data_IF_549055848268
#
_entry.id   IF_549055848268
#
_cell.length_a   1.000
_cell.length_b   1.000
_cell.length_c   1.000
_cell.angle_alpha   90.00
_cell.angle_beta   90.00
_cell.angle_gamma   90.00
#
_symmetry.space_group_name_H-M   'P 1'
#
loop_
_entity.id
_entity.type
_entity.pdbx_description
1 polymer ?
#
# COMPACT_ATOMS: atom_id res chain seq x y z
N UNK A 1 -24.91 -16.97 16.53
CA UNK A 1 -24.53 -18.64 16.77
C UNK A 1 -23.89 -18.74 15.74
N UNK A 2 -21.86 -18.63 15.92
CA UNK A 2 -20.82 -19.58 15.54
C UNK A 2 -20.00 -18.53 16.76
N UNK A 3 -19.57 -19.08 17.99
CA UNK A 3 -18.28 -18.41 18.59
C UNK A 3 -17.35 -19.51 17.94
N UNK A 4 -16.55 -18.19 18.09
CA UNK A 4 -15.01 -18.66 17.41
C UNK A 4 -14.27 -18.25 18.89
N UNK A 5 -14.13 -19.12 19.94
CA UNK A 5 -13.03 -19.39 20.82
C UNK A 5 -11.91 -19.99 20.57
N UNK A 6 -11.02 -18.84 20.26
CA UNK A 6 -9.62 -19.32 20.45
C UNK A 6 -9.02 -19.56 21.83
N UNK A 7 -8.71 -21.02 21.67
CA UNK A 7 -7.88 -21.57 22.99
C UNK A 7 -6.52 -21.32 22.55
N UNK A 8 -5.50 -20.28 22.97
CA UNK A 8 -4.04 -21.02 23.28
C UNK A 8 -3.44 -21.31 24.13
N UNK A 9 -3.16 -22.72 24.74
CA UNK A 9 -2.36 -23.30 25.77
C UNK A 9 -0.83 -23.06 25.35
N UNK A 10 -0.10 -22.82 25.77
CA UNK A 10 1.47 -23.00 25.96
C UNK A 10 1.92 -23.60 26.97
N UNK A 11 2.52 -24.73 26.51
CA UNK A 11 3.60 -25.59 27.48
C UNK A 11 4.79 -25.36 26.69
N UNK A 12 5.92 -25.00 27.22
CA UNK A 12 7.59 -25.29 26.73
C UNK A 12 7.85 -26.98 27.23
N UNK A 13 8.98 -27.57 26.53
CA UNK A 13 10.16 -27.05 26.76
C UNK A 13 11.53 -27.91 25.65
N UNK A 14 12.17 -27.24 25.72
CA UNK A 14 13.41 -27.79 25.21
C UNK A 14 13.59 -29.51 24.35
N UNK A 15 14.65 -29.26 23.03
CA UNK A 15 15.96 -29.56 22.82
C UNK A 15 16.43 -29.65 21.36
N UNK A 16 17.14 -29.31 21.39
CA UNK A 16 18.17 -29.23 20.05
C UNK A 16 18.50 -30.17 19.56
N UNK A 17 18.63 -30.12 17.93
CA UNK A 17 20.13 -31.01 17.03
C UNK A 17 19.75 -30.92 15.98
N UNK A 18 20.67 -30.23 14.97
CA UNK A 18 21.08 -30.29 13.44
C UNK A 18 20.01 -30.46 12.35
N UNK A 19 20.15 -29.71 11.31
CA UNK A 19 20.89 -29.82 10.07
C UNK A 19 20.10 -30.76 8.96
N UNK A 20 19.34 -30.16 8.00
CA UNK A 20 19.92 -30.20 6.42
C UNK A 20 19.08 -29.77 5.28
N UNK A 21 19.30 -29.32 4.45
CA UNK A 21 18.91 -28.39 3.29
C UNK A 21 17.16 -29.22 2.83
N UNK A 22 16.31 -28.25 2.85
CA UNK A 22 15.33 -28.82 1.62
C UNK A 22 14.91 -27.70 0.42
N UNK A 23 15.04 -28.55 -0.52
CA UNK A 23 14.79 -28.09 -1.91
C UNK A 23 13.21 -28.12 -2.14
N UNK A 24 12.71 -27.13 -2.39
CA UNK A 24 10.76 -27.07 -2.80
C UNK A 24 11.05 -27.49 -4.23
N UNK A 25 10.15 -28.15 -4.14
CA UNK A 25 9.46 -28.78 -5.54
C UNK A 25 7.83 -28.07 -6.03
N UNK A 26 7.92 -27.38 -6.92
CA UNK A 26 6.54 -27.22 -7.31
C UNK A 26 5.99 -27.93 -8.48
N UNK A 27 5.01 -28.12 -8.61
CA UNK A 27 3.67 -29.12 -9.75
C UNK A 27 3.17 -28.23 -10.03
N UNK A 28 2.64 -28.32 -11.48
CA UNK A 28 1.68 -27.90 -12.44
C UNK A 28 1.10 -29.03 -13.48
N UNK A 29 -0.20 -28.68 -13.92
CA UNK A 29 -1.22 -30.15 -14.63
C UNK A 29 -0.82 -29.21 -16.25
N UNK A 30 -1.37 -30.36 -17.24
CA UNK A 30 -0.82 -30.35 -18.22
C UNK A 30 -2.02 -30.54 -19.18
N UNK A 31 -2.35 -29.95 -20.31
CA UNK A 31 -3.42 -29.26 -21.36
C UNK A 31 -3.29 -30.55 -22.20
N UNK A 32 -4.38 -31.10 -22.94
CA UNK A 32 -4.73 -32.03 -24.40
C UNK A 32 -4.78 -30.82 -25.51
N UNK A 33 -4.25 -31.43 -26.49
CA UNK A 33 -4.38 -30.99 -27.77
C UNK A 33 -5.28 -31.78 -28.68
N UNK A 34 -5.74 -31.16 -30.03
CA UNK A 34 -6.11 -32.04 -31.58
C UNK A 34 -5.93 -31.24 -32.33
N UNK A 35 -5.64 -31.80 -33.72
CA UNK A 35 -5.28 -30.83 -34.51
C UNK A 35 -6.00 -30.66 -35.99
N UNK A 36 -5.26 -29.36 -36.61
CA UNK A 36 -4.79 -29.31 -38.00
C UNK A 36 -4.97 -27.98 -38.23
N UNK A 37 -4.18 -27.94 -39.20
CA UNK A 37 -4.17 -26.96 -40.64
C UNK A 37 -2.81 -25.52 -40.02
N UNK A 38 -1.72 -26.22 -40.91
CA UNK A 38 -0.86 -25.31 -42.30
C UNK A 38 -1.16 -23.83 -42.22
N UNK A 39 0.03 -23.45 -41.83
CA UNK A 39 0.58 -22.10 -42.87
C UNK A 39 1.48 -20.88 -42.31
N UNK A 40 2.57 -21.30 -41.88
CA UNK A 40 3.96 -20.17 -42.57
C UNK A 40 3.99 -19.19 -41.39
N UNK A 41 5.40 -18.96 -41.23
CA UNK A 41 6.22 -18.15 -40.40
C UNK A 41 6.50 -18.10 -38.73
N UNK A 42 7.86 -18.07 -38.81
CA UNK A 42 9.05 -17.19 -38.00
C UNK A 42 8.91 -17.52 -36.66
N UNK A 43 10.12 -18.16 -35.82
CA UNK A 43 10.37 -17.84 -34.70
C UNK A 43 9.98 -18.73 -33.27
N UNK A 44 11.34 -18.71 -32.82
CA UNK A 44 11.40 -20.07 -31.48
C UNK A 44 11.18 -21.28 -31.07
N UNK A 45 11.71 -22.45 -31.24
CA UNK A 45 12.76 -22.95 -30.80
C UNK A 45 12.97 -22.63 -28.72
N UNK A 46 12.52 -23.30 -28.21
CA UNK A 46 12.43 -25.01 -28.14
C UNK A 46 11.72 -25.46 -26.76
N UNK A 47 11.52 -26.73 -27.37
CA UNK A 47 10.77 -28.26 -27.16
C UNK A 47 11.06 -28.46 -25.31
N UNK A 48 10.20 -29.19 -24.52
CA UNK A 48 9.88 -30.71 -25.10
C UNK A 48 8.75 -31.02 -23.66
N UNK A 49 7.69 -31.47 -23.82
CA UNK A 49 7.19 -32.75 -23.76
C UNK A 49 7.26 -34.22 -23.30
N UNK A 50 6.20 -34.34 -22.26
CA UNK A 50 5.79 -35.58 -22.69
C UNK A 50 4.44 -35.70 -21.51
N UNK A 51 3.30 -36.67 -22.08
CA UNK A 51 2.17 -37.63 -20.74
C UNK A 51 2.28 -38.91 -20.38
N UNK A 52 1.76 -39.14 -19.37
CA UNK A 52 0.76 -40.21 -19.74
C UNK A 52 -0.27 -40.68 -17.84
N UNK A 53 -1.35 -40.64 -18.00
CA UNK A 53 -2.56 -41.23 -16.74
C UNK A 53 -2.67 -42.91 -16.52
N UNK A 54 -3.02 -42.66 -15.30
CA UNK A 54 -4.25 -44.02 -14.80
C UNK A 54 -4.97 -44.18 -13.32
N UNK A 55 -6.35 -43.83 -13.77
CA UNK A 55 -7.56 -44.54 -12.55
C UNK A 55 -7.64 -44.18 -11.62
N UNK A 56 -9.51 -44.16 -11.64
CA UNK A 56 -10.30 -43.64 -10.69
C UNK A 56 -10.09 -44.94 -9.21
N UNK A 57 -10.57 -44.02 -8.42
CA UNK A 57 -12.09 -44.45 -7.63
C UNK A 57 -12.63 -44.20 -6.02
N UNK A 58 -13.86 -43.43 -6.17
CA UNK A 58 -14.42 -43.00 -4.74
C UNK A 58 -15.11 -42.13 -5.03
N UNK A 59 -16.09 -42.78 -4.99
CA UNK A 59 -18.04 -42.03 -4.99
C UNK A 59 -18.33 -41.79 -3.60
N UNK A 60 -18.90 -40.39 -2.75
CA UNK A 60 -19.82 -40.26 -2.65
C UNK A 60 -20.38 -38.87 -2.55
N UNK A 61 -22.00 -39.19 -2.80
CA UNK A 61 -22.98 -37.70 -3.12
C UNK A 61 -23.39 -37.48 -1.57
N UNK A 62 -23.80 -36.13 -1.70
CA UNK A 62 -24.62 -35.75 -0.96
C UNK A 62 -24.50 -34.05 -1.31
N UNK A 63 -26.29 -34.53 -1.67
CA UNK A 63 -27.29 -33.33 -1.93
C UNK A 63 -27.91 -32.92 -0.99
N UNK A 64 -28.78 -31.71 -1.31
CA UNK A 64 -29.54 -30.86 -1.04
C UNK A 64 -29.00 -30.01 0.03
N UNK A 65 -29.59 -28.53 0.13
CA UNK A 65 -30.24 -28.06 1.06
C UNK A 65 -29.61 -26.86 1.21
N UNK A 66 -28.74 -25.69 0.90
CA UNK A 66 -28.52 -24.41 1.48
C UNK A 66 -29.53 -23.49 1.21
N UNK A 67 -30.35 -23.24 1.72
CA UNK A 67 -31.26 -21.83 1.69
C UNK A 67 -30.89 -20.71 1.93
N UNK A 68 -31.10 -19.70 0.78
CA UNK A 68 -30.40 -18.44 0.84
C UNK A 68 -31.26 -17.87 1.87
N UNK A 69 -30.02 -17.35 2.61
CA UNK A 69 -29.76 -16.30 3.78
C UNK A 69 -29.39 -15.40 3.80
N UNK A 70 -29.95 -14.46 3.87
CA UNK A 70 -29.73 -12.90 3.08
C UNK A 70 -28.81 -12.37 4.65
N UNK A 71 -27.78 -12.27 4.83
CA UNK A 71 -26.93 -11.81 6.09
C UNK A 71 -26.82 -10.46 5.66
N UNK A 72 -27.81 -9.60 6.13
CA UNK A 72 -27.85 -8.45 6.29
C UNK A 72 -26.98 -7.90 7.85
N UNK A 73 -25.65 -7.81 7.65
CA UNK A 73 -25.22 -7.70 9.04
C UNK A 73 -24.96 -5.98 9.35
N UNK A 74 -26.01 -5.51 9.89
CA UNK A 74 -25.91 -3.85 10.16
C UNK A 74 -24.73 -3.98 10.75
N UNK A 75 -23.53 -3.17 10.75
CA UNK A 75 -22.71 -3.29 11.38
C UNK A 75 -23.26 -1.89 12.58
N UNK A 76 -23.02 -1.61 13.74
CA UNK A 76 -23.45 -0.39 14.72
C UNK A 76 -22.49 0.84 13.97
N UNK A 77 -23.42 1.75 13.31
CA UNK A 77 -22.69 2.74 12.80
C UNK A 77 -21.27 3.54 13.63
N UNK A 78 -21.69 3.23 15.22
CA UNK A 78 -20.76 4.20 16.02
C UNK A 78 -18.97 3.19 16.29
N UNK A 79 -18.92 2.28 15.63
CA UNK A 79 -18.14 1.92 15.76
C UNK A 79 -16.56 2.55 15.22
N UNK A 80 -15.73 2.69 16.43
CA UNK A 80 -14.34 3.50 15.84
C UNK A 80 -13.55 3.28 14.60
N UNK A 81 -14.13 2.79 13.81
CA UNK A 81 -13.93 1.88 12.48
C UNK A 81 -14.48 1.87 11.28
N UNK A 82 -16.07 2.28 11.51
CA UNK A 82 -16.95 3.01 10.62
C UNK A 82 -16.27 3.40 9.75
N UNK A 83 -16.75 2.88 8.18
CA UNK A 83 -15.97 3.49 6.87
C UNK A 83 -15.07 2.79 6.79
N UNK A 84 -14.19 2.19 7.44
CA UNK A 84 -12.95 1.48 7.12
C UNK A 84 -12.86 -0.09 6.66
N UNK A 85 -13.77 -1.05 6.71
CA UNK A 85 -14.10 -2.17 6.17
C UNK A 85 -15.04 -1.86 5.00
N UNK A 86 -15.69 -1.03 5.02
CA UNK A 86 -16.25 -0.58 3.68
C UNK A 86 -15.52 -0.42 2.39
N UNK A 87 -14.24 0.21 2.80
CA UNK A 87 -13.01 0.64 1.87
C UNK A 87 -12.41 -0.41 1.80
N UNK A 88 -12.08 -0.92 2.76
CA UNK A 88 -11.15 -2.11 2.93
C UNK A 88 -11.85 -3.39 1.44
N UNK A 89 -13.22 -3.69 1.85
CA UNK A 89 -14.13 -4.44 1.28
C UNK A 89 -14.46 -4.29 -0.33
N UNK A 90 -14.41 -2.82 -0.64
CA UNK A 90 -14.33 -2.19 -1.84
C UNK A 90 -12.53 -2.30 -2.78
N UNK A 91 -11.95 -1.84 -2.07
CA UNK A 91 -10.37 -2.30 -2.72
C UNK A 91 -10.14 -3.39 -2.87
N UNK A 92 -10.50 -4.68 -2.27
CA UNK A 92 -10.60 -6.22 -2.12
C UNK A 92 -11.51 -6.34 -3.64
N UNK A 93 -12.86 -6.14 -3.61
CA UNK A 93 -13.65 -6.16 -4.68
C UNK A 93 -13.06 -4.95 -5.87
N UNK A 94 -11.94 -4.77 -5.89
CA UNK A 94 -11.84 -3.41 -6.85
C UNK A 94 -12.72 -2.58 -7.48
N UNK A 95 -12.92 -2.22 -6.46
CA UNK A 95 -14.00 -0.96 -6.57
C UNK A 95 -13.49 0.61 -5.83
N UNK A 96 -12.68 0.11 -5.25
CA UNK A 96 -11.74 1.18 -4.44
C UNK A 96 -10.16 1.32 -5.03
N UNK A 97 -9.40 2.40 -5.24
CA UNK A 97 -8.29 2.73 -5.14
C UNK A 97 -7.28 2.43 -4.06
N UNK A 98 -5.91 2.27 -3.94
CA UNK A 98 -5.31 1.99 -3.04
C UNK A 98 -4.89 3.24 -2.01
N UNK A 99 -5.04 4.52 -3.38
CA UNK A 99 -4.99 5.54 -2.33
C UNK A 99 -6.23 6.23 -1.25
N UNK A 100 -7.41 5.37 -2.22
CA UNK A 100 -8.56 5.95 -0.95
C UNK A 100 -9.27 4.46 0.18
N UNK A 101 -7.79 3.28 0.16
CA UNK A 101 -7.26 2.57 1.27
C UNK A 101 -6.73 3.80 2.42
N UNK A 102 -5.37 4.14 1.69
CA UNK A 102 -4.56 5.18 2.38
C UNK A 102 -5.45 6.16 3.05
N UNK A 103 -6.22 6.94 2.48
CA UNK A 103 -7.13 7.80 3.16
C UNK A 103 -8.31 7.62 4.41
N UNK A 104 -8.45 6.07 4.17
CA UNK A 104 -9.42 5.69 5.60
C UNK A 104 -8.47 5.26 6.60
N UNK A 105 -7.23 4.76 6.15
CA UNK A 105 -5.94 4.75 7.19
C UNK A 105 -5.56 6.01 8.17
N UNK A 106 -5.53 7.05 6.97
CA UNK A 106 -5.37 8.16 7.84
C UNK A 106 -5.64 8.68 8.54
N UNK A 107 -7.55 9.04 8.22
CA UNK A 107 -7.91 9.41 9.44
C UNK A 107 -8.49 8.77 11.18
N UNK A 108 -7.73 7.48 10.82
CA UNK A 108 -7.80 6.68 12.00
C UNK A 108 -6.12 7.04 12.68
N UNK A 109 -5.35 7.92 12.12
CA UNK A 109 -4.07 7.72 12.28
C UNK A 109 -3.85 9.57 12.87
N UNK A 110 -4.50 10.22 12.18
CA UNK A 110 -3.78 11.98 11.82
C UNK A 110 -5.84 12.47 12.77
N UNK A 111 -5.01 13.27 13.91
CA UNK A 111 -5.84 14.21 14.51
C UNK A 111 -5.48 16.17 14.02
N UNK A 112 -7.07 16.81 13.86
CA UNK A 112 -6.63 18.25 13.99
C UNK A 112 -5.49 18.76 15.18
N UNK A 113 -4.81 19.53 14.44
CA UNK A 113 -3.61 19.93 15.18
C UNK A 113 -2.52 19.58 14.43
N UNK A 114 -2.16 18.29 14.15
CA UNK A 114 -1.51 17.52 13.29
C UNK A 114 -0.18 18.04 12.62
N UNK A 115 1.13 17.84 12.55
CA UNK A 115 1.81 18.23 11.55
C UNK A 115 2.29 16.85 10.55
N UNK A 116 1.65 17.27 9.04
CA UNK A 116 1.77 15.12 8.75
C UNK A 116 2.54 16.21 6.65
N UNK A 117 3.22 15.21 6.34
CA UNK A 117 4.36 15.28 5.32
C UNK A 117 3.35 14.85 4.06
N UNK A 118 3.21 15.32 2.81
CA UNK A 118 2.95 14.90 1.26
C UNK A 118 4.74 14.69 0.86
N UNK A 119 5.29 13.77 0.68
CA UNK A 119 6.53 13.55 0.19
C UNK A 119 6.09 13.43 -1.51
N UNK A 120 5.33 13.32 -2.38
CA UNK A 120 5.09 13.40 -3.01
C UNK A 120 4.01 13.64 -3.96
N UNK A 121 3.76 15.32 -3.65
CA UNK A 121 2.19 16.00 -3.92
C UNK A 121 1.50 15.58 -5.06
N UNK A 122 2.37 15.63 -6.23
CA UNK A 122 1.68 15.76 -7.26
C UNK A 122 1.13 17.03 -7.97
N UNK A 123 -0.44 16.07 -8.24
CA UNK A 123 -1.51 16.89 -8.84
C UNK A 123 -2.32 17.21 -7.28
N UNK A 124 -1.81 17.11 -5.94
CA UNK A 124 -2.42 17.80 -4.85
C UNK A 124 -3.12 17.10 -3.95
N UNK A 125 -3.85 16.20 -4.86
CA UNK A 125 -5.08 15.34 -4.41
C UNK A 125 -4.65 14.64 -2.58
N UNK A 126 -3.44 14.08 -2.49
CA UNK A 126 -3.20 13.80 -0.95
C UNK A 126 -2.68 14.69 -0.26
N UNK A 127 -2.16 15.97 -0.83
CA UNK A 127 -1.96 17.33 -0.56
C UNK A 127 -3.68 18.04 0.30
N UNK A 128 -4.51 17.87 -0.29
CA UNK A 128 -5.62 17.92 0.23
C UNK A 128 -6.53 17.59 0.84
N UNK A 129 -6.04 16.19 0.53
CA UNK A 129 -6.88 15.02 1.92
C UNK A 129 -6.25 14.98 2.95
N UNK A 130 -4.99 15.36 3.71
CA UNK A 130 -4.30 15.92 4.47
C UNK A 130 -4.85 16.65 5.32
N UNK A 131 -4.82 18.44 4.26
CA UNK A 131 -5.15 19.29 5.06
C UNK A 131 -6.54 19.45 5.78
N UNK A 132 -7.47 18.59 5.11
CA UNK A 132 -8.38 18.63 5.64
C UNK A 132 -9.27 17.38 6.82
N UNK A 133 -7.91 16.92 7.64
CA UNK A 133 -7.32 15.98 8.32
C UNK A 133 -7.20 16.84 9.23
N UNK A 134 -6.10 18.00 9.36
CA UNK A 134 -5.20 18.69 10.12
C UNK A 134 -5.99 19.82 10.55
N UNK A 135 -6.83 20.36 9.83
CA UNK A 135 -7.40 21.97 9.02
C UNK A 135 -8.21 21.68 10.81
N UNK A 136 -8.91 22.55 11.53
CA UNK A 136 -9.32 23.09 12.25
C UNK A 136 -9.28 24.62 12.22
N UNK A 137 -10.17 25.36 13.63
CA UNK A 137 -10.33 26.42 14.05
C UNK A 137 -9.22 27.42 14.58
N UNK A 138 -8.44 26.21 15.43
CA UNK A 138 -6.95 26.78 15.47
C UNK A 138 -5.74 26.74 14.58
N UNK A 139 -6.01 26.98 13.67
CA UNK A 139 -4.85 26.69 12.77
C UNK A 139 -3.45 26.11 13.30
N UNK A 140 -3.53 25.32 13.95
CA UNK A 140 -2.03 24.30 14.46
C UNK A 140 -1.75 23.72 13.61
N UNK A 141 -2.62 23.09 12.69
CA UNK A 141 -2.38 21.95 11.96
C UNK A 141 -1.76 22.44 10.43
N UNK A 142 -0.43 21.07 10.01
CA UNK A 142 0.33 21.71 8.61
C UNK A 142 0.49 20.62 7.93
N UNK A 143 0.16 21.21 6.66
CA UNK A 143 0.75 20.07 5.32
C UNK A 143 2.05 20.43 5.02
N UNK A 144 3.49 19.45 5.17
CA UNK A 144 3.89 19.86 3.98
C UNK A 144 3.91 19.23 2.88
N UNK A 145 4.13 19.78 1.85
CA UNK A 145 3.84 19.08 0.59
C UNK A 145 5.32 19.01 -0.42
N UNK A 146 5.90 17.55 -0.90
CA UNK A 146 7.11 17.55 -1.65
C UNK A 146 6.88 17.66 -2.91
N UNK A 147 7.94 17.83 -4.26
CA UNK A 147 8.16 17.24 -5.28
C UNK A 147 9.35 17.90 -5.95
N UNK A 148 9.68 17.18 -6.72
CA UNK A 148 10.87 18.05 -7.67
C UNK A 148 10.32 18.79 -8.33
N UNK A 149 9.32 18.08 -8.83
CA UNK A 149 8.88 18.94 -10.29
C UNK A 149 7.98 20.47 -10.28
N UNK A 150 8.30 21.42 -10.83
CA UNK A 150 7.38 22.85 -10.60
C UNK A 150 5.85 22.37 -11.18
N UNK A 151 5.70 21.85 -12.36
CA UNK A 151 4.42 21.73 -12.58
C UNK A 151 3.63 20.93 -11.43
N UNK A 152 4.13 19.80 -10.79
CA UNK A 152 3.49 19.62 -9.87
C UNK A 152 3.20 20.42 -8.75
N UNK A 153 4.12 21.07 -7.85
CA UNK A 153 3.66 22.17 -7.33
C UNK A 153 2.92 23.45 -7.49
N UNK A 154 2.58 23.35 -8.67
CA UNK A 154 1.94 24.53 -9.54
C UNK A 154 0.46 24.07 -9.59
N UNK A 155 -0.05 22.96 -9.82
CA UNK A 155 -0.83 22.02 -9.92
C UNK A 155 -1.46 21.42 -8.75
N UNK A 156 -0.74 21.40 -7.54
CA UNK A 156 -1.04 21.57 -6.58
C UNK A 156 -1.54 22.66 -5.51
N UNK A 157 -1.12 23.95 -6.08
CA UNK A 157 -1.29 25.01 -5.73
C UNK A 157 -2.49 25.81 -6.16
N UNK A 158 -2.74 25.13 -7.72
CA UNK A 158 -4.00 25.69 -8.36
C UNK A 158 -5.14 25.29 -7.73
N UNK A 159 -4.73 23.81 -7.66
CA UNK A 159 -6.07 22.75 -6.39
C UNK A 159 -6.27 23.41 -5.39
N UNK A 160 -5.46 23.37 -4.73
CA UNK A 160 -5.54 24.64 -3.22
C UNK A 160 -6.23 25.66 -3.22
N UNK A 161 -5.81 26.25 -4.16
CA UNK A 161 -6.92 27.71 -4.34
C UNK A 161 -8.22 27.94 -4.82
N UNK A 162 -8.35 26.63 -5.62
CA UNK A 162 -9.83 26.14 -6.14
C UNK A 162 -11.08 25.12 -5.01
N UNK A 163 -10.02 25.07 -4.41
CA UNK A 163 -10.66 24.43 -2.71
C UNK A 163 -11.03 25.12 -1.85
N UNK A 164 -10.02 25.78 -1.61
CA UNK A 164 -9.98 26.48 -0.14
C UNK A 164 -10.22 28.06 -0.09
N UNK A 165 -10.25 28.28 1.70
CA UNK A 165 -10.09 30.00 1.67
C UNK A 165 -9.29 30.01 2.12
N UNK A 166 -8.63 31.78 1.81
CA UNK A 166 -6.99 32.10 1.98
C UNK A 166 -6.83 31.61 3.75
N UNK A 167 -7.14 30.89 4.51
CA UNK A 167 -6.65 31.02 5.78
C UNK A 167 -6.55 29.67 5.79
N UNK A 168 -7.24 28.86 5.23
CA UNK A 168 -6.70 27.33 4.92
C UNK A 168 -5.47 26.85 4.39
N UNK A 169 -5.47 27.74 2.76
CA UNK A 169 -4.48 27.38 2.48
C UNK A 169 -3.09 28.12 2.87
N UNK A 170 -2.81 28.92 4.32
CA UNK A 170 -1.40 29.10 5.48
C UNK A 170 -1.20 27.95 5.92
N UNK A 171 -1.90 26.69 6.27
CA UNK A 171 -1.84 25.33 6.29
C UNK A 171 -1.02 25.00 6.12
N UNK A 172 -0.47 24.85 4.53
CA UNK A 172 0.00 24.23 3.58
C UNK A 172 1.49 24.88 2.81
N UNK A 173 2.39 24.34 3.43
CA UNK A 173 3.89 24.87 3.06
C UNK A 173 4.55 23.65 1.68
N UNK A 174 4.76 24.39 0.60
CA UNK A 174 5.24 23.57 -0.88
C UNK A 174 6.84 24.04 -1.11
N UNK A 175 7.00 23.08 -1.20
CA UNK A 175 8.51 22.50 -1.53
C UNK A 175 8.95 22.01 -2.75
N UNK A 176 9.77 23.02 -3.77
CA UNK A 176 10.85 22.22 -4.54
C UNK A 176 12.08 21.51 -4.37
N UNK A 177 11.58 20.37 -4.03
CA UNK A 177 12.76 19.61 -3.38
C UNK A 177 12.55 18.17 -3.66
N UNK A 178 13.32 17.40 -3.97
CA UNK A 178 13.31 15.95 -3.71
C UNK A 178 12.92 15.36 -1.89
N UNK A 179 11.99 14.46 -1.98
CA UNK A 179 11.74 13.98 -0.69
C UNK A 179 12.61 13.25 0.05
N UNK A 180 14.13 12.81 -0.69
CA UNK A 180 15.33 12.07 0.13
C UNK A 180 16.12 13.50 1.00
N UNK A 181 15.86 15.03 0.72
CA UNK A 181 16.08 15.93 1.58
C UNK A 181 15.33 16.28 2.48
N UNK A 182 13.74 15.86 2.36
CA UNK A 182 12.82 15.94 3.80
C UNK A 182 12.88 16.91 5.00
N UNK A 183 13.95 16.38 6.07
CA UNK A 183 14.63 17.05 6.88
C UNK A 183 15.14 18.49 6.59
N UNK A 184 15.74 18.79 5.48
CA UNK A 184 16.12 20.14 5.05
C UNK A 184 14.84 21.38 4.93
N UNK A 185 13.83 20.82 4.38
CA UNK A 185 11.98 21.48 4.53
C UNK A 185 11.58 21.79 6.02
N UNK A 186 11.94 20.76 7.45
CA UNK A 186 10.68 20.38 8.60
C UNK A 186 12.03 21.22 9.86
N UNK A 187 11.33 22.17 10.15
CA UNK A 187 12.45 22.31 11.44
C UNK A 187 12.71 21.41 12.37
N UNK A 188 13.70 21.76 13.27
CA UNK A 188 14.37 20.26 13.72
C UNK A 188 13.74 20.03 15.15
N UNK A 189 12.62 20.40 15.75
CA UNK A 189 12.01 19.61 16.48
C UNK A 189 10.69 19.70 16.15
N UNK A 190 9.72 19.34 14.87
CA UNK A 190 8.82 19.48 14.36
C UNK A 190 8.82 17.44 14.89
N UNK A 191 7.43 17.36 14.97
CA UNK A 191 7.20 16.08 15.43
C UNK A 191 5.65 16.00 14.46
N UNK A 192 6.09 14.59 13.26
CA UNK A 192 5.33 14.20 11.94
C UNK A 192 4.45 13.23 12.11
N UNK A 193 3.12 13.62 12.31
CA UNK A 193 2.15 12.19 12.73
C UNK A 193 1.62 11.18 11.60
N UNK A 194 2.21 11.83 10.23
CA UNK A 194 1.98 10.99 8.95
C UNK A 194 3.13 11.53 8.26
N UNK A 195 3.60 10.24 7.04
CA UNK A 195 4.43 10.47 5.81
C UNK A 195 3.70 9.99 5.47
N UNK A 196 3.49 10.84 4.04
CA UNK A 196 3.12 9.60 2.84
C UNK A 196 3.67 9.94 1.76
N UNK A 197 3.48 8.59 0.54
CA UNK A 197 4.23 8.54 -0.75
C UNK A 197 3.08 7.44 -1.39
N UNK A 198 3.46 8.72 -2.44
CA UNK A 198 2.80 7.84 -4.17
C UNK A 198 4.10 7.73 -4.66
N UNK A 199 4.69 6.57 -4.79
CA UNK A 199 5.92 5.72 -5.84
C UNK A 199 5.77 5.87 -7.59
N UNK A 200 5.73 6.61 -8.33
CA UNK A 200 5.44 6.15 -9.67
C UNK A 200 6.24 7.93 -9.97
N UNK A 201 5.18 8.17 -10.89
CA UNK A 201 5.38 9.31 -11.88
C UNK A 201 4.03 10.22 -11.92
N UNK A 202 4.12 11.22 -12.21
CA UNK A 202 2.88 12.39 -12.19
C UNK A 202 2.00 11.89 -13.17
N UNK A 203 0.72 11.79 -12.74
CA UNK A 203 -0.02 11.50 -13.93
C UNK A 203 -0.64 12.98 -14.92
N UNK A 204 -0.11 12.64 -15.98
CA UNK A 204 -0.64 13.89 -17.33
C UNK A 204 1.13 14.60 -17.09
N UNK A 205 2.11 14.46 -16.32
CA UNK A 205 3.14 14.36 -16.87
C UNK A 205 4.17 13.81 -17.72
N UNK A 206 5.88 14.05 -17.56
CA UNK A 206 6.94 13.19 -18.20
C UNK A 206 7.25 11.85 -17.26
N UNK A 207 6.29 11.16 -18.02
CA UNK A 207 6.68 9.37 -17.50
C UNK A 207 8.28 9.19 -17.17
N UNK A 208 9.06 9.84 -17.97
CA UNK A 208 10.51 9.74 -17.45
C UNK A 208 10.81 10.21 -15.77
N UNK A 209 10.41 11.13 -15.41
CA UNK A 209 10.14 11.67 -14.35
C UNK A 209 9.58 11.07 -13.56
N UNK A 210 10.07 9.84 -12.93
CA UNK A 210 9.74 8.93 -11.54
C UNK A 210 10.15 9.15 -10.36
N UNK A 211 9.72 8.29 -9.35
CA UNK A 211 11.10 8.00 -7.89
C UNK A 211 11.50 6.89 -8.31
N UNK A 212 12.37 7.27 -7.65
CA UNK A 212 13.79 6.09 -7.83
C UNK A 212 14.31 5.21 -6.41
N UNK A 213 14.54 4.15 -6.68
CA UNK A 213 14.97 3.44 -4.76
C UNK A 213 15.82 4.04 -4.23
N UNK A 214 17.04 4.37 -4.56
CA UNK A 214 18.03 4.81 -3.80
C UNK A 214 17.48 6.43 -3.28
N UNK A 215 16.24 7.55 -3.88
CA UNK A 215 15.87 8.96 -3.13
C UNK A 215 14.92 8.07 -1.77
N UNK A 216 14.15 7.43 -2.66
CA UNK A 216 13.51 6.58 -1.44
C UNK A 216 13.70 6.08 -0.36
N UNK A 217 14.97 5.16 -0.48
CA UNK A 217 15.51 4.63 0.48
C UNK A 217 15.59 5.89 1.98
N UNK A 218 16.28 6.79 1.04
CA UNK A 218 16.92 8.28 2.01
C UNK A 218 15.68 8.99 2.92
N UNK A 219 14.69 8.77 2.17
CA UNK A 219 13.28 9.87 2.54
C UNK A 219 12.34 8.50 3.28
N UNK A 220 12.63 7.48 3.81
CA UNK A 220 12.20 6.59 4.10
C UNK A 220 12.92 6.09 5.36
N UNK A 221 14.15 6.64 6.03
CA UNK A 221 15.53 6.57 6.77
C UNK A 221 14.95 8.19 7.37
N UNK A 222 14.52 9.22 6.58
CA UNK A 222 14.07 10.64 7.45
C UNK A 222 13.02 10.70 7.53
N UNK A 223 12.17 9.91 6.76
CA UNK A 223 10.48 9.33 7.68
C UNK A 223 10.69 8.96 8.85
N UNK A 224 11.26 7.77 9.24
CA UNK A 224 11.85 6.91 10.17
C UNK A 224 12.00 7.75 11.56
N UNK A 225 13.08 8.47 11.02
CA UNK A 225 13.57 9.84 12.52
C UNK A 225 12.56 10.35 12.73
N UNK A 226 12.19 11.62 11.95
CA UNK A 226 11.09 12.66 12.14
C UNK A 226 9.79 11.97 12.40
N UNK A 227 8.71 10.84 12.10
CA UNK A 227 7.64 10.23 12.76
C UNK A 227 7.80 10.33 14.47
N UNK A 228 6.52 10.56 15.09
CA UNK A 228 6.19 10.41 16.63
C UNK A 228 5.79 8.95 16.23
N UNK A 229 6.29 8.34 17.88
CA UNK A 229 5.00 7.29 18.35
C UNK A 229 3.67 7.90 18.33
N UNK A 230 3.11 6.72 17.93
CA UNK A 230 1.83 6.41 17.07
C UNK A 230 1.22 6.98 15.67
N UNK A 231 2.62 7.69 15.06
CA UNK A 231 2.87 8.08 13.90
C UNK A 231 2.33 6.79 12.51
N UNK A 232 2.41 7.11 11.30
CA UNK A 232 2.41 6.40 10.26
C UNK A 232 3.11 6.87 8.93
N UNK A 233 4.09 5.57 8.37
CA UNK A 233 4.56 6.21 7.40
C UNK A 233 3.69 5.38 6.27
N UNK A 234 2.75 5.93 5.18
CA UNK A 234 2.15 5.77 4.11
C UNK A 234 2.36 5.19 2.92
N UNK A 235 2.89 4.54 2.11
CA UNK A 235 3.29 4.48 0.95
C UNK A 235 2.03 3.55 -0.03
N UNK A 236 2.09 3.99 -1.69
CA UNK A 236 1.48 3.61 -2.35
C UNK A 236 2.61 3.14 -3.38
N UNK A 237 2.79 2.46 -3.84
CA UNK A 237 4.27 1.48 -4.13
C UNK A 237 3.37 1.20 -5.97
N UNK A 238 3.49 1.80 -7.31
CA UNK A 238 2.81 1.54 -8.79
C UNK A 238 3.76 0.94 -9.40
N UNK A 239 3.94 -0.39 -9.29
CA UNK A 239 5.01 -1.38 -9.68
C UNK A 239 5.13 -1.10 -11.22
N UNK A 240 3.90 -0.47 -12.15
CA UNK A 240 3.53 -1.09 -13.55
C UNK A 240 4.77 -0.12 -14.61
N UNK A 241 5.83 0.56 -13.87
CA UNK A 241 6.52 1.52 -14.93
C UNK A 241 7.78 0.40 -14.70
N UNK A 242 8.71 1.06 -15.24
CA UNK A 242 10.34 0.48 -15.29
C UNK A 242 10.93 1.16 -14.42
N UNK A 243 11.29 0.68 -13.29
CA UNK A 243 12.01 0.99 -12.02
C UNK A 243 10.63 0.65 -10.75
N UNK A 244 9.92 0.35 -11.44
CA UNK A 244 8.92 0.25 -10.07
C UNK A 244 8.82 -0.81 -9.21
N UNK A 245 9.12 -2.27 -9.61
CA UNK A 245 9.56 -3.20 -9.21
C UNK A 245 10.40 -3.19 -8.17
N UNK A 246 11.88 -2.52 -8.73
CA UNK A 246 13.14 -2.43 -7.98
C UNK A 246 12.26 -1.28 -7.10
N UNK A 247 11.80 -0.29 -6.95
CA UNK A 247 11.37 0.59 -6.01
C UNK A 247 10.33 0.03 -4.76
N UNK A 248 9.61 -1.32 -5.13
CA UNK A 248 8.67 -2.16 -4.24
C UNK A 248 9.99 -2.92 -3.45
N UNK A 249 10.90 -3.36 -4.02
CA UNK A 249 12.06 -4.22 -3.34
C UNK A 249 12.90 -3.80 -2.34
N UNK A 250 12.83 -2.23 -2.31
CA UNK A 250 13.19 -1.39 -1.14
C UNK A 250 12.48 -0.91 -0.47
N UNK A 251 11.63 -0.72 -0.56
CA UNK A 251 10.48 -0.62 0.54
C UNK A 251 10.47 -1.66 1.14
N UNK A 252 10.13 -3.11 0.49
CA UNK A 252 9.70 -3.91 1.64
C UNK A 252 11.39 -4.49 2.31
N UNK A 253 12.26 -4.58 1.18
CA UNK A 253 13.54 -4.69 2.19
C UNK A 253 13.83 -3.91 3.25
N UNK A 254 13.31 -2.06 3.33
CA UNK A 254 13.58 -1.39 4.47
C UNK A 254 12.66 -1.64 5.55
N UNK A 255 11.32 -2.05 5.05
CA UNK A 255 9.85 -2.58 6.13
C UNK A 255 10.61 -3.72 6.89
N UNK A 256 11.01 -4.64 6.16
CA UNK A 256 11.61 -6.16 6.50
C UNK A 256 12.68 -5.85 7.42
N UNK A 257 13.30 -4.57 7.60
CA UNK A 257 14.61 -4.83 8.53
C UNK A 257 14.23 -3.78 10.23
N UNK A 258 12.63 -3.19 9.83
CA UNK A 258 12.04 -2.43 11.20
C UNK A 258 11.81 -3.67 12.68
N UNK A 259 12.39 -2.58 13.54
CA UNK A 259 12.09 -3.98 14.92
C UNK A 259 10.65 -3.76 15.30
N UNK A 260 10.36 -4.85 15.17
CA UNK A 260 8.78 -5.66 15.52
C UNK A 260 8.19 -5.34 16.83
N UNK A 261 9.14 -4.55 17.95
CA UNK A 261 8.85 -4.32 19.30
C UNK A 261 8.42 -2.37 18.90
N UNK A 262 8.97 -1.93 17.81
CA UNK A 262 7.81 -0.89 17.96
C UNK A 262 7.93 -0.09 16.81
N UNK A 263 7.71 -1.00 15.82
CA UNK A 263 6.52 -0.83 14.66
C UNK A 263 6.00 -2.02 13.79
N UNK A 264 4.90 -1.66 13.35
CA UNK A 264 3.94 -2.86 12.55
C UNK A 264 3.82 -2.33 11.40
N UNK A 265 4.43 -3.11 10.41
CA UNK A 265 4.40 -3.11 8.69
C UNK A 265 3.42 -3.60 7.98
N UNK A 266 2.76 -3.12 7.60
CA UNK A 266 1.34 -3.97 6.17
C UNK A 266 1.61 -3.99 5.64
N UNK A 267 1.33 -4.87 3.97
CA UNK A 267 1.63 -4.96 2.78
C UNK A 267 0.36 -5.43 1.97
N UNK A 268 -0.60 -4.27 1.64
CA UNK A 268 -2.07 -5.07 0.97
C UNK A 268 -1.49 -5.60 -0.69
N UNK A 269 -1.41 -6.59 -1.22
CA UNK A 269 -1.33 -7.13 -2.82
C UNK A 269 -2.34 -7.79 -3.53
N UNK A 270 -2.78 -7.42 -4.23
CA UNK A 270 -3.17 -8.11 -4.95
C UNK A 270 -2.08 -9.53 -6.18
N UNK A 271 -2.86 -10.96 -5.19
CA UNK A 271 -2.02 -11.93 -6.03
C UNK A 271 -2.32 -12.11 -7.40
N UNK A 272 -3.47 -11.88 -7.96
CA UNK A 272 -3.81 -12.33 -9.51
C UNK A 272 -3.80 -10.91 -10.35
N UNK A 273 -2.89 -9.87 -9.55
CA UNK A 273 -3.35 -8.59 -10.67
C UNK A 273 -1.94 -7.88 -10.53
N UNK A 274 -1.08 -8.05 -10.67
CA UNK A 274 0.57 -7.86 -10.32
C UNK A 274 1.10 -7.18 -10.34
N UNK A 275 0.32 -5.83 -11.63
CA UNK A 275 0.48 -4.82 -11.89
C UNK A 275 -0.46 -3.51 -10.77
N UNK A 276 -1.06 -4.07 -10.14
CA UNK A 276 -2.02 -3.20 -9.41
C UNK A 276 -1.11 -2.08 -8.22
N UNK A 277 -1.21 -1.37 -8.07
CA UNK A 277 -1.22 -0.44 -6.64
C UNK A 277 -0.94 -1.15 -5.82
N UNK A 278 0.68 -0.90 -4.79
CA UNK A 278 0.58 -1.74 -3.71
C UNK A 278 0.67 -0.84 -2.06
N UNK A 279 -0.77 -0.41 -1.70
CA UNK A 279 -0.54 -0.27 -0.05
C UNK A 279 0.33 -1.18 0.64
N UNK A 280 1.23 -0.12 1.50
CA UNK A 280 2.28 -0.18 2.51
C UNK A 280 2.20 0.86 3.41
N UNK A 281 1.86 -0.12 4.82
CA UNK A 281 1.84 0.89 6.09
C UNK A 281 2.53 0.24 7.00
N UNK A 282 3.46 1.91 7.73
CA UNK A 282 4.81 1.21 8.65
C UNK A 282 4.12 2.06 9.61
N UNK A 283 3.18 1.84 10.83
CA UNK A 283 2.90 2.34 11.98
C UNK A 283 4.17 2.30 13.26
N UNK A 284 4.17 3.40 13.36
CA UNK A 284 5.23 3.52 14.70
C UNK A 284 4.52 3.69 16.12
N UNK A 285 4.36 2.83 16.99
CA UNK A 285 4.47 2.27 18.02
C UNK A 285 4.72 3.75 19.01
#
# INVERSE_FOLDING_TARGET
MLSLRLWFSSLATHNTLSCSSRRSLFLVPHQILNNNTLISNTSKILSCCYEKPIKQNGIFSVASDLQSSSFSSSFPKDSPFSGLEDALVSYLFGKKRATDIAHMVWKHVVQKGDTVIDATCGNGFDTLAMLNLVADDSHNGCVYALDIQKDALDNTSLLLEESLNPNEKQLVKLFNICHSKMENAVPRNASFRLVAFNLGYLPGGDKEIITRSKTTLLALEAAKRILMPGGLISIVVYVGHPGGREELEVVESFAGRLCVENWICCKLQMLNRPCAPIPIFLFKR
#
